data_IF_607873802577
#
_entry.id   IF_607873802577
#
_cell.length_a   1.000
_cell.length_b   1.000
_cell.length_c   1.000
_cell.angle_alpha   90.00
_cell.angle_beta   90.00
_cell.angle_gamma   90.00
#
_symmetry.space_group_name_H-M   'P 1'
#
loop_
_entity.id
_entity.type
_entity.pdbx_description
1 polymer ?
#
# COMPACT_ATOMS: atom_id res chain seq x y z
N UNK A 1 -17.30 -11.52 10.72
CA UNK A 1 -17.83 -10.98 11.74
C UNK A 1 -17.59 -9.54 12.35
N UNK A 2 -16.93 -8.69 12.26
CA UNK A 2 -17.04 -7.31 12.30
C UNK A 2 -18.22 -6.46 11.55
N UNK A 3 -18.64 -7.13 10.16
CA UNK A 3 -19.54 -6.42 9.70
C UNK A 3 -20.98 -6.64 9.76
N UNK A 4 -20.95 -8.06 10.46
CA UNK A 4 -22.38 -8.34 11.24
C UNK A 4 -22.98 -7.66 12.36
N UNK A 5 -21.47 -7.25 13.09
CA UNK A 5 -22.03 -6.69 14.58
C UNK A 5 -22.55 -4.93 14.15
N UNK A 6 -22.23 -4.94 13.41
CA UNK A 6 -22.86 -3.48 12.25
C UNK A 6 -24.30 -3.46 11.87
N UNK A 7 -24.65 -4.53 11.15
CA UNK A 7 -25.96 -4.76 10.62
C UNK A 7 -25.89 -4.43 9.12
N UNK A 8 -24.46 -4.70 8.67
CA UNK A 8 -24.77 -4.09 7.35
C UNK A 8 -24.23 -5.50 7.18
N UNK A 9 -25.09 -5.62 5.62
CA UNK A 9 -24.85 -6.62 5.04
C UNK A 9 -23.80 -6.67 4.20
N UNK A 10 -23.09 -8.34 4.31
CA UNK A 10 -22.04 -7.98 4.15
C UNK A 10 -21.60 -8.74 2.10
N UNK A 11 -22.67 -9.02 1.67
CA UNK A 11 -23.12 -9.38 0.39
C UNK A 11 -23.49 -8.44 -0.66
N UNK A 12 -23.83 -7.20 0.22
CA UNK A 12 -24.53 -5.80 -0.83
C UNK A 12 -23.25 -5.67 -1.66
N UNK A 13 -23.72 -4.89 -2.64
CA UNK A 13 -22.49 -5.38 -4.10
C UNK A 13 -21.43 -3.69 -3.85
N UNK A 14 -21.96 -2.84 -3.15
CA UNK A 14 -20.79 -1.74 -2.53
C UNK A 14 -20.06 -2.19 -2.09
N UNK A 15 -20.58 -2.69 -0.62
CA UNK A 15 -19.73 -3.20 0.31
C UNK A 15 -18.88 -4.52 -0.06
N UNK A 16 -19.37 -5.40 -0.90
CA UNK A 16 -18.41 -6.40 -2.15
C UNK A 16 -16.94 -5.48 -2.22
N UNK A 17 -17.54 -4.91 -3.01
CA UNK A 17 -16.77 -4.10 -3.87
C UNK A 17 -15.81 -3.49 -3.05
N UNK A 18 -16.04 -2.25 -1.95
CA UNK A 18 -14.73 -2.00 -1.26
C UNK A 18 -13.54 -2.79 -0.56
N UNK A 19 -14.45 -3.61 -0.09
CA UNK A 19 -14.03 -4.93 0.40
C UNK A 19 -12.70 -5.67 -0.16
N UNK A 20 -13.18 -5.82 -1.26
CA UNK A 20 -12.33 -6.23 -3.08
C UNK A 20 -11.12 -5.33 -2.96
N UNK A 21 -11.47 -4.08 -2.97
CA UNK A 21 -10.47 -2.59 -3.41
C UNK A 21 -9.88 -2.49 -2.06
N UNK A 22 -9.72 -2.93 -0.68
CA UNK A 22 -9.20 -3.08 0.51
C UNK A 22 -8.12 -3.99 0.65
N UNK A 23 -8.50 -5.13 0.14
CA UNK A 23 -8.26 -6.17 0.30
C UNK A 23 -6.94 -5.92 -0.91
N UNK A 24 -7.04 -5.88 -2.25
CA UNK A 24 -6.23 -6.03 -3.17
C UNK A 24 -5.60 -4.76 -3.11
N UNK A 25 -5.68 -3.60 -2.17
CA UNK A 25 -4.41 -2.62 -2.12
C UNK A 25 -3.67 -2.95 -1.05
N UNK A 26 -4.21 -3.66 0.03
CA UNK A 26 -3.15 -4.40 1.01
C UNK A 26 -2.23 -5.51 1.01
N UNK A 27 -2.86 -6.36 -0.65
CA UNK A 27 -1.41 -7.09 -0.68
C UNK A 27 -1.56 -6.83 -1.89
N UNK A 28 -1.24 -5.56 -2.92
CA UNK A 28 -0.41 -5.12 -3.80
C UNK A 28 0.71 -4.23 -2.92
N UNK A 29 0.49 -3.78 -1.78
CA UNK A 29 1.35 -2.89 -1.03
C UNK A 29 2.10 -3.96 -0.37
N UNK A 30 1.77 -4.91 0.24
CA UNK A 30 2.86 -6.00 0.35
C UNK A 30 3.80 -6.67 -0.13
N UNK A 31 3.10 -6.85 -1.79
CA UNK A 31 4.08 -7.09 -3.13
C UNK A 31 5.15 -6.03 -3.43
N UNK A 32 4.53 -4.85 -2.80
CA UNK A 32 5.44 -3.39 -2.97
C UNK A 32 6.80 -3.86 -2.33
N UNK A 33 6.67 -3.82 -1.01
CA UNK A 33 7.59 -4.05 0.02
C UNK A 33 8.11 -4.91 0.02
N UNK A 34 7.95 -6.50 -0.61
CA UNK A 34 9.12 -7.25 -0.93
C UNK A 34 9.48 -7.31 -2.01
N UNK A 35 9.07 -6.66 -3.19
CA UNK A 35 10.17 -6.33 -4.34
C UNK A 35 11.05 -5.75 -3.71
N UNK A 36 10.77 -4.24 -3.09
CA UNK A 36 11.89 -3.35 -2.89
C UNK A 36 12.89 -3.92 -2.03
N UNK A 37 12.58 -4.81 -0.82
CA UNK A 37 13.70 -5.39 -0.44
C UNK A 37 14.40 -6.42 -1.41
N UNK A 38 13.48 -7.12 -1.77
CA UNK A 38 14.30 -8.29 -2.89
C UNK A 38 15.08 -7.46 -3.77
N UNK A 39 14.87 -6.46 -4.05
CA UNK A 39 15.48 -5.35 -4.89
C UNK A 39 17.15 -5.11 -4.23
N UNK A 40 17.12 -5.44 -2.96
CA UNK A 40 18.79 -5.14 -2.35
C UNK A 40 19.51 -6.43 -2.59
N UNK A 41 18.92 -7.20 -2.80
CA UNK A 41 20.21 -8.85 -3.10
C UNK A 41 19.86 -9.32 -4.25
N UNK A 42 19.87 -8.42 -5.43
CA UNK A 42 19.40 -8.55 -6.98
C UNK A 42 20.89 -9.12 -7.40
N UNK A 43 21.66 -8.37 -6.83
CA UNK A 43 23.27 -8.40 -7.05
C UNK A 43 23.73 -9.95 -7.34
N UNK A 44 23.04 -10.34 -5.69
CA UNK A 44 23.88 -11.87 -5.31
C UNK A 44 22.29 -13.71 -5.66
N UNK A 45 21.56 -12.78 -5.85
CA UNK A 45 20.40 -13.62 -6.21
C UNK A 45 21.06 -13.90 -8.22
N UNK A 46 21.08 -13.27 -8.58
CA UNK A 46 21.45 -13.34 -10.00
C UNK A 46 23.10 -14.02 -10.09
N UNK A 47 23.94 -14.05 -9.20
CA UNK A 47 25.44 -14.95 -8.89
C UNK A 47 24.99 -16.20 -8.90
N UNK A 48 23.27 -16.54 -7.56
CA UNK A 48 22.81 -17.68 -7.15
C UNK A 48 22.27 -18.27 -8.67
N UNK A 49 21.49 -17.34 -9.45
CA UNK A 49 20.51 -18.20 -10.91
C UNK A 49 19.47 -17.89 -10.59
N UNK A 50 19.01 -17.01 -8.98
CA UNK A 50 17.81 -16.83 -8.85
C UNK A 50 17.17 -16.01 -9.62
N UNK A 51 15.66 -16.01 -10.12
CA UNK A 51 14.76 -15.36 -11.55
C UNK A 51 13.94 -14.84 -10.29
N UNK A 52 13.76 -14.20 -9.81
CA UNK A 52 12.64 -12.82 -8.93
C UNK A 52 12.51 -11.79 -9.79
N UNK A 53 11.23 -11.30 -9.42
CA UNK A 53 10.44 -10.31 -9.78
C UNK A 53 11.52 -9.07 -9.57
N UNK A 54 12.53 -8.69 -8.63
CA UNK A 54 13.55 -7.54 -8.91
C UNK A 54 14.46 -8.00 -9.85
N UNK A 55 14.95 -9.55 -10.10
CA UNK A 55 16.16 -9.63 -10.69
C UNK A 55 15.37 -9.03 -12.18
N UNK A 56 13.97 -9.27 -12.90
CA UNK A 56 13.84 -9.02 -14.17
C UNK A 56 13.34 -7.64 -14.47
N UNK A 57 12.54 -7.29 -13.60
CA UNK A 57 12.70 -5.58 -13.63
C UNK A 57 13.92 -4.46 -12.82
N UNK A 58 14.71 -5.17 -13.27
CA UNK A 58 16.53 -4.44 -12.51
C UNK A 58 16.41 -2.98 -13.00
N UNK A 59 16.41 -2.87 -14.84
CA UNK A 59 16.29 -1.87 -14.82
C UNK A 59 14.96 -0.93 -15.02
N UNK A 60 13.76 -1.21 -14.44
CA UNK A 60 12.53 -0.56 -14.45
C UNK A 60 12.25 -0.58 -12.73
N UNK A 61 13.10 -1.15 -12.28
CA UNK A 61 12.00 -1.29 -10.69
C UNK A 61 11.35 0.17 -10.27
N UNK A 62 12.54 0.85 -10.34
CA UNK A 62 11.64 2.32 -10.26
C UNK A 62 10.03 2.58 -10.99
N UNK A 63 10.31 2.04 -11.67
CA UNK A 63 8.79 2.21 -12.40
C UNK A 63 7.57 1.62 -12.11
N UNK A 64 8.47 -0.42 -11.74
CA UNK A 64 7.28 -1.16 -11.28
C UNK A 64 6.70 -0.46 -9.71
N UNK A 65 7.59 -0.04 -9.10
CA UNK A 65 7.20 0.52 -7.73
C UNK A 65 6.31 1.45 -7.22
N UNK A 66 6.39 2.73 -8.62
CA UNK A 66 5.85 3.57 -9.18
C UNK A 66 4.30 3.56 -9.61
N UNK A 67 4.31 2.54 -10.32
CA UNK A 67 2.84 1.60 -10.77
C UNK A 67 2.37 0.79 -10.20
N UNK A 68 3.07 0.30 -9.36
CA UNK A 68 2.02 -0.69 -7.93
C UNK A 68 1.63 0.98 -6.70
N UNK A 69 2.46 1.80 -6.56
CA UNK A 69 2.14 2.62 -5.93
C UNK A 69 0.64 3.27 -6.07
N UNK A 70 0.44 3.69 -7.38
CA UNK A 70 -0.44 4.59 -8.16
C UNK A 70 -1.53 3.64 -8.04
N UNK A 71 -1.56 2.07 -8.42
CA UNK A 71 -2.62 1.03 -8.29
C UNK A 71 -2.94 1.26 -6.44
N UNK A 72 -2.30 1.28 -6.01
CA UNK A 72 -2.41 1.14 -4.13
C UNK A 72 -3.65 2.86 -3.95
N UNK A 73 -3.34 3.96 -4.73
CA UNK A 73 -3.66 4.72 -4.44
C UNK A 73 -5.11 5.17 -5.20
N UNK A 74 -5.24 4.43 -6.33
CA UNK A 74 -6.61 4.15 -7.36
C UNK A 74 -7.32 3.22 -6.49
N UNK A 75 -6.83 2.26 -5.65
CA UNK A 75 -8.44 1.27 -5.01
C UNK A 75 -8.34 1.94 -4.22
N UNK A 76 -7.56 2.74 -3.22
CA UNK A 76 -8.13 3.21 -1.61
C UNK A 76 -8.98 4.51 -2.14
N UNK A 77 -9.28 5.24 -3.34
CA UNK A 77 -9.86 6.14 -3.96
C UNK A 77 -10.88 5.06 -4.46
N UNK A 78 -11.26 4.14 -5.00
CA UNK A 78 -12.24 3.64 -5.14
C UNK A 78 -12.93 3.15 -4.14
N UNK A 79 -12.47 2.69 -3.06
CA UNK A 79 -13.06 2.09 -1.49
C UNK A 79 -13.92 3.14 -1.00
N UNK A 80 -13.37 3.93 -0.96
CA UNK A 80 -13.74 5.63 -0.41
C UNK A 80 -14.92 6.16 -0.93
N UNK A 81 -15.06 6.00 -2.83
CA UNK A 81 -16.49 6.03 -3.02
C UNK A 81 -17.47 5.22 -3.26
N UNK A 82 -16.51 3.94 -3.18
CA UNK A 82 -17.66 2.95 -2.85
C UNK A 82 -18.62 2.85 -1.36
N UNK A 83 -17.86 3.26 -0.52
CA UNK A 83 -18.42 3.23 0.84
C UNK A 83 -18.50 4.45 1.16
N UNK A 84 -18.69 5.42 0.10
CA UNK A 84 -18.73 6.86 0.80
C UNK A 84 -18.53 7.53 1.83
N UNK A 85 -17.28 7.18 2.17
CA UNK A 85 -16.37 8.00 3.14
C UNK A 85 -16.38 9.28 3.47
N UNK A 86 -16.10 10.14 3.96
CA UNK A 86 -15.92 11.20 4.67
C UNK A 86 -14.41 11.68 4.02
N UNK A 87 -14.43 13.33 3.49
CA UNK A 87 -13.11 13.66 3.65
C UNK A 87 -11.81 13.81 4.37
N UNK A 88 -12.82 13.17 5.74
CA UNK A 88 -10.98 12.38 6.48
C UNK A 88 -10.65 11.22 6.27
N UNK A 89 -11.48 10.30 5.92
CA UNK A 89 -10.45 8.87 5.27
C UNK A 89 -9.42 10.04 3.78
N UNK A 90 -10.05 10.52 2.98
CA UNK A 90 -9.49 10.89 1.83
C UNK A 90 -8.02 11.53 2.38
N UNK A 91 -7.86 12.64 3.23
CA UNK A 91 -6.90 13.39 3.62
C UNK A 91 -5.82 12.72 4.73
N UNK A 92 -6.60 11.90 5.40
CA UNK A 92 -5.66 11.06 6.47
C UNK A 92 -4.99 9.58 5.83
N UNK A 93 -5.93 8.47 4.84
CA UNK A 93 -5.70 7.42 4.65
C UNK A 93 -4.85 7.84 2.98
N UNK A 94 -5.63 7.98 2.33
CA UNK A 94 -5.07 8.64 1.05
C UNK A 94 -4.00 9.36 0.71
N UNK A 95 -4.25 10.61 1.65
CA UNK A 95 -3.10 11.41 1.49
C UNK A 95 -1.80 11.11 2.47
N UNK A 96 -2.25 10.41 3.55
CA UNK A 96 -1.41 9.40 4.43
C UNK A 96 0.06 8.29 3.94
N UNK A 97 -1.04 7.89 3.26
CA UNK A 97 -0.19 6.39 2.61
C UNK A 97 0.42 6.73 0.65
N UNK A 98 -0.25 8.36 0.14
CA UNK A 98 0.44 8.37 -0.88
C UNK A 98 1.85 9.26 -0.38
N UNK A 99 1.77 10.19 0.78
CA UNK A 99 2.78 10.94 0.81
C UNK A 99 3.90 10.05 1.46
N UNK A 100 3.86 8.86 2.26
CA UNK A 100 4.86 8.24 2.90
C UNK A 100 5.10 6.94 1.54
N UNK A 101 4.50 6.89 0.36
CA UNK A 101 5.00 6.21 -0.77
C UNK A 101 6.08 7.04 -1.52
N UNK A 102 5.50 8.12 -2.05
CA UNK A 102 6.28 9.08 -2.59
C UNK A 102 7.42 9.56 -1.93
N UNK A 103 7.59 9.89 -0.41
CA UNK A 103 9.05 10.14 0.05
C UNK A 103 9.50 8.98 0.23
N UNK A 104 9.27 7.51 0.36
CA UNK A 104 10.00 6.33 -0.20
C UNK A 104 10.51 6.35 -1.12
N UNK A 105 9.80 6.54 -2.42
CA UNK A 105 10.56 6.11 -3.75
C UNK A 105 11.20 7.25 -4.17
N UNK A 106 11.06 8.57 -3.65
CA UNK A 106 11.88 9.60 -3.73
C UNK A 106 13.26 9.69 -2.93
N UNK A 107 13.37 9.09 -1.81
CA UNK A 107 14.45 9.33 -0.99
C UNK A 107 15.42 8.04 -0.91
N UNK A 108 14.55 6.89 -1.33
CA UNK A 108 15.54 5.73 -1.38
C UNK A 108 16.26 5.93 -2.51
N UNK A 109 17.64 5.33 -2.05
CA UNK A 109 18.78 4.95 -2.63
C UNK A 109 18.50 2.95 -3.06
N UNK A 110 18.43 2.23 -4.07
CA UNK A 110 18.22 1.23 -4.37
C UNK A 110 20.04 0.50 -4.33
N UNK A 111 20.61 1.75 -4.83
CA UNK A 111 22.13 0.87 -4.54
C UNK A 111 22.79 0.10 -3.13
N UNK A 112 22.13 1.28 -2.05
CA UNK A 112 22.56 1.30 -0.67
C UNK A 112 21.08 0.93 0.26
N UNK A 113 21.80 -0.54 0.49
CA UNK A 113 20.96 -1.40 1.63
C UNK A 113 20.54 -0.77 2.86
N UNK A 114 21.30 -0.06 3.86
CA UNK A 114 21.01 1.04 4.93
C UNK A 114 20.06 2.07 4.51
N UNK A 115 19.87 2.78 3.28
CA UNK A 115 18.91 3.74 3.02
C UNK A 115 17.46 2.90 3.00
N UNK A 116 17.82 1.61 2.04
CA UNK A 116 16.60 1.05 1.50
C UNK A 116 15.34 0.88 2.80
N UNK A 117 16.40 0.41 3.60
CA UNK A 117 15.38 -0.42 5.19
C UNK A 117 15.05 0.62 6.04
N UNK A 118 15.82 1.50 6.13
CA UNK A 118 15.32 2.99 6.78
C UNK A 118 14.60 3.64 6.16
N UNK A 119 14.24 3.79 4.83
CA UNK A 119 12.72 4.69 4.40
C UNK A 119 11.87 3.93 4.09
N UNK A 120 12.03 2.45 4.03
CA UNK A 120 11.04 1.40 3.82
C UNK A 120 10.36 0.97 5.20
N UNK A 121 10.97 0.78 5.79
CA UNK A 121 10.40 0.99 7.10
C UNK A 121 9.89 1.66 7.80
N UNK A 122 10.70 3.15 7.40
CA UNK A 122 9.60 3.99 8.29
C UNK A 122 8.40 4.37 7.52
N UNK A 123 8.25 4.23 6.08
CA UNK A 123 7.11 4.51 5.08
C UNK A 123 5.95 3.41 5.51
N UNK A 124 6.06 2.27 6.07
CA UNK A 124 5.47 1.01 6.11
C UNK A 124 4.61 1.40 7.07
N UNK A 125 5.30 1.32 8.27
CA UNK A 125 4.65 2.11 9.33
C UNK A 125 3.82 3.36 9.57
N UNK A 126 4.48 4.64 8.37
CA UNK A 126 3.70 5.48 8.41
C UNK A 126 2.23 5.12 7.88
N UNK A 127 2.44 4.14 6.64
CA UNK A 127 1.09 3.58 6.03
C UNK A 127 0.22 2.90 6.85
N UNK A 128 0.53 2.01 7.51
CA UNK A 128 -0.44 1.60 8.91
C UNK A 128 -0.79 2.47 9.77
N UNK A 129 -0.43 3.28 10.26
CA UNK A 129 -0.68 4.21 10.83
C UNK A 129 -2.02 5.12 9.88
N UNK A 130 -1.54 5.50 8.94
CA UNK A 130 -2.57 6.11 7.93
C UNK A 130 -3.68 5.26 7.36
N UNK A 131 -3.46 4.08 7.35
CA UNK A 131 -5.01 3.18 7.30
C UNK A 131 -5.44 3.24 8.70
N UNK A 132 -4.99 2.64 9.76
CA UNK A 132 -5.86 2.54 10.88
C UNK A 132 -6.83 3.80 11.38
N UNK A 133 -5.62 4.77 11.44
CA UNK A 133 -6.60 6.33 11.99
C UNK A 133 -7.41 6.51 11.36
N UNK A 134 -6.75 6.58 9.64
CA UNK A 134 -7.63 7.31 8.48
C UNK A 134 -9.47 6.11 8.44
N UNK A 135 -9.61 5.24 8.70
CA UNK A 135 -10.85 4.75 8.78
C UNK A 135 -11.09 4.31 10.09
N UNK A 136 -10.24 4.43 11.67
CA UNK A 136 -10.99 4.84 12.74
C UNK A 136 -11.26 5.71 13.30
N UNK A 137 -10.85 7.21 12.24
CA UNK A 137 -11.96 8.59 12.45
C UNK A 137 -12.55 8.58 11.44
N UNK A 138 -12.90 8.08 10.88
CA UNK A 138 -14.54 7.70 10.11
C UNK A 138 -15.49 7.06 10.74
N UNK A 139 -15.06 6.19 11.48
CA UNK A 139 -15.61 5.36 12.33
C UNK A 139 -16.36 5.89 13.06
N UNK A 140 -15.32 6.74 13.87
CA UNK A 140 -15.51 7.50 15.24
C UNK A 140 -16.87 8.67 14.76
N UNK A 141 -16.65 9.05 13.63
CA UNK A 141 -17.60 9.94 13.33
C UNK A 141 -19.14 9.34 12.89
N UNK A 142 -18.98 8.55 12.04
CA UNK A 142 -20.19 7.83 12.02
C UNK A 142 -21.28 7.13 13.30
N UNK A 143 -20.21 6.90 14.32
CA UNK A 143 -21.11 6.31 15.54
C UNK A 143 -21.76 7.31 16.15
#
# INVERSE_FOLDING_TARGET
>A
MAMHALDVDPLAEYCRTSTLCLWFSIAILMMLYDIVYAAQDTNDDMKAGVRGMAVRFRSSIRTLISTMASAIIGLLVLCGLCSRLGSRYYIITVGGTGGSLITMISAMDLAVPESCHKYCGGAYILTCISMLVGFGAEYLHRA
#
